data_IF_071229548327
#
_entry.id   IF_071229548327
#
_cell.length_a   1.000
_cell.length_b   1.000
_cell.length_c   1.000
_cell.angle_alpha   90.00
_cell.angle_beta   90.00
_cell.angle_gamma   90.00
#
_symmetry.space_group_name_H-M   'P 1'
#
loop_
_entity.id
_entity.type
_entity.pdbx_description
1 polymer ?
#
# COMPACT_ATOMS: atom_id res chain seq x y z
N UNK A 1 -2.89 -15.52 -29.97
CA UNK A 1 -2.20 -14.28 -29.96
C UNK A 1 -2.41 -14.03 -28.43
N UNK A 2 -2.10 -14.41 -27.39
CA UNK A 2 -2.08 -14.17 -26.37
C UNK A 2 -1.41 -12.96 -26.23
N UNK A 3 -1.89 -11.82 -26.05
CA UNK A 3 -1.22 -10.30 -26.02
C UNK A 3 -0.93 -10.29 -24.43
N UNK A 4 -0.14 -10.54 -23.66
CA UNK A 4 0.46 -10.02 -22.62
C UNK A 4 0.60 -8.31 -22.52
N UNK A 5 -0.44 -7.93 -22.07
CA UNK A 5 -0.12 -6.33 -22.16
C UNK A 5 0.22 -6.59 -20.21
N UNK A 6 1.74 -6.62 -20.71
CA UNK A 6 2.73 -5.77 -19.50
C UNK A 6 2.21 -4.36 -18.70
N UNK A 7 1.23 -4.41 -18.36
CA UNK A 7 0.69 -2.83 -18.15
C UNK A 7 1.51 -2.28 -16.67
N UNK A 8 1.98 -3.48 -16.02
CA UNK A 8 2.61 -3.14 -14.58
C UNK A 8 4.05 -2.50 -15.14
N UNK A 9 4.62 -1.21 -14.86
CA UNK A 9 5.82 -0.97 -15.32
C UNK A 9 6.72 -0.83 -13.98
N UNK A 10 7.62 -1.17 -14.11
CA UNK A 10 8.82 -1.59 -12.64
C UNK A 10 8.73 -0.99 -11.27
N UNK A 11 8.29 0.80 -11.47
CA UNK A 11 7.61 1.26 -11.03
C UNK A 11 6.26 0.89 -10.16
N UNK A 12 5.16 -0.04 -10.69
CA UNK A 12 4.00 -0.54 -9.84
C UNK A 12 4.80 -1.41 -9.44
N UNK A 13 5.98 -2.29 -9.55
CA UNK A 13 6.30 -3.59 -9.17
C UNK A 13 6.78 -2.99 -7.54
N UNK A 14 7.54 -1.97 -7.70
CA UNK A 14 8.37 -0.78 -6.17
C UNK A 14 7.28 -0.35 -5.98
N UNK A 15 5.69 0.15 -5.97
CA UNK A 15 4.73 0.94 -5.15
C UNK A 15 4.01 -0.21 -4.82
N UNK A 16 4.01 -1.74 -5.39
CA UNK A 16 3.25 -2.77 -4.37
C UNK A 16 3.91 -3.31 -4.21
N UNK A 17 5.42 -3.21 -3.65
CA UNK A 17 6.18 -4.03 -2.79
C UNK A 17 5.89 -3.03 -1.21
N UNK A 18 6.00 -1.75 -2.01
CA UNK A 18 5.85 -0.87 -0.31
C UNK A 18 4.37 -0.80 0.22
N UNK A 19 3.35 -1.05 -0.67
CA UNK A 19 2.36 -0.82 -0.37
C UNK A 19 1.77 -2.32 1.05
N UNK A 20 2.23 -3.33 0.17
CA UNK A 20 2.34 -5.07 0.77
C UNK A 20 2.85 -4.83 2.06
N UNK A 21 4.24 -4.07 2.39
CA UNK A 21 4.60 -4.18 3.83
C UNK A 21 3.77 -3.35 4.27
N UNK A 22 3.42 -2.14 4.35
CA UNK A 22 2.13 -1.17 5.06
C UNK A 22 1.29 -1.93 5.45
N UNK A 23 0.98 -2.79 4.81
CA UNK A 23 -0.60 -3.72 4.45
C UNK A 23 0.07 -4.29 5.89
N UNK A 24 1.01 -5.70 5.37
CA UNK A 24 1.38 -6.65 6.56
C UNK A 24 1.93 -5.67 7.67
N UNK A 25 2.44 -5.10 8.35
CA UNK A 25 2.81 -3.92 9.33
C UNK A 25 1.51 -3.09 10.23
N UNK A 26 0.79 -2.67 9.34
CA UNK A 26 -0.78 -1.69 9.96
C UNK A 26 -1.57 -2.76 9.86
N UNK A 27 -2.46 -3.08 9.02
CA UNK A 27 -3.23 -2.91 8.35
C UNK A 27 -3.67 -4.73 8.96
N UNK A 28 -2.74 -5.45 8.61
CA UNK A 28 -3.21 -7.11 9.46
C UNK A 28 -3.62 -7.27 10.48
N UNK A 29 -2.61 -6.52 11.28
CA UNK A 29 -3.02 -6.62 13.10
C UNK A 29 -4.57 -6.21 13.08
N UNK A 30 -4.75 -5.14 12.64
CA UNK A 30 -6.08 -4.25 12.51
C UNK A 30 -7.01 -4.40 12.01
N UNK A 31 -7.29 -5.58 11.33
CA UNK A 31 -7.99 -6.12 10.62
C UNK A 31 -9.00 -6.78 11.19
N UNK A 32 -8.99 -7.53 12.45
CA UNK A 32 -10.14 -8.16 12.86
C UNK A 32 -11.24 -6.62 14.13
N UNK A 33 -10.22 -5.84 13.99
CA UNK A 33 -10.77 -4.92 15.30
C UNK A 33 -11.97 -4.10 13.94
N UNK A 34 -11.40 -3.70 12.69
CA UNK A 34 -12.13 -3.25 11.71
C UNK A 34 -13.07 -3.88 10.80
N UNK A 35 -13.19 -5.30 11.28
CA UNK A 35 -14.14 -6.05 10.98
C UNK A 35 -15.21 -5.74 11.85
N UNK A 36 -15.19 -6.06 12.97
CA UNK A 36 -15.77 -5.74 13.98
C UNK A 36 -16.43 -4.13 13.96
N UNK A 37 -15.44 -2.82 13.70
CA UNK A 37 -16.15 -1.49 13.42
C UNK A 37 -16.63 -1.08 12.57
N UNK A 38 -16.69 -2.06 11.63
CA UNK A 38 -17.07 -2.01 10.69
C UNK A 38 -16.64 -0.78 9.47
N UNK A 39 -15.42 -0.59 10.11
CA UNK A 39 -14.45 0.49 9.42
C UNK A 39 -13.70 0.88 9.87
N UNK A 40 -12.49 0.83 8.60
CA UNK A 40 -11.25 1.14 8.62
C UNK A 40 -10.62 2.35 9.63
N UNK A 41 -9.82 2.70 10.73
CA UNK A 41 -9.45 3.57 11.29
C UNK A 41 -8.56 5.10 10.69
N UNK A 42 -9.12 6.03 10.95
CA UNK A 42 -8.53 7.04 9.84
C UNK A 42 -7.34 7.46 10.19
N UNK A 43 -6.27 7.42 11.32
CA UNK A 43 -5.24 7.27 11.79
C UNK A 43 -4.39 6.19 10.25
N UNK A 44 -5.00 4.91 10.11
CA UNK A 44 -4.18 3.88 9.77
C UNK A 44 -4.25 4.72 7.99
N UNK A 45 -5.51 5.35 7.98
CA UNK A 45 -5.63 6.26 6.54
C UNK A 45 -4.72 7.12 6.25
N UNK A 46 -4.65 8.01 7.44
CA UNK A 46 -3.49 8.95 7.03
C UNK A 46 -2.07 8.39 6.86
N UNK A 47 -1.33 7.57 7.86
CA UNK A 47 -0.16 6.93 7.65
C UNK A 47 -0.10 6.18 6.31
N UNK A 48 -1.24 5.64 5.74
CA UNK A 48 -1.22 5.27 4.02
C UNK A 48 -0.96 6.24 3.36
N UNK A 49 -1.60 7.45 3.49
CA UNK A 49 -1.17 8.85 2.83
C UNK A 49 0.32 9.30 3.13
N UNK A 50 0.74 9.27 3.99
CA UNK A 50 2.50 9.29 4.31
C UNK A 50 3.01 8.36 3.81
N UNK A 51 3.23 6.95 3.88
CA UNK A 51 3.91 6.07 3.57
C UNK A 51 3.57 5.68 1.82
N UNK A 52 2.40 5.95 1.30
CA UNK A 52 2.23 5.55 -0.20
C UNK A 52 2.58 6.90 -1.24
N UNK A 53 2.51 8.12 -0.33
CA UNK A 53 2.79 9.08 -1.02
C UNK A 53 4.19 9.80 -0.71
N UNK A 54 4.97 8.82 -1.59
CA UNK A 54 6.49 8.81 -1.70
C UNK A 54 6.84 9.90 -2.01
N UNK A 55 7.31 10.86 -1.19
CA UNK A 55 8.43 11.88 -1.85
C UNK A 55 9.27 11.17 -2.39
N UNK A 56 10.44 11.31 -3.53
CA UNK A 56 10.85 10.66 -4.29
C UNK A 56 12.09 11.51 -3.66
N UNK A 57 12.72 11.35 -2.01
CA UNK A 57 13.87 11.80 -1.92
C UNK A 57 14.92 11.35 -2.85
N UNK A 58 15.32 11.92 -3.46
CA UNK A 58 16.25 10.90 -4.86
C UNK A 58 17.37 10.90 -3.41
N UNK A 59 18.03 9.47 -3.84
CA UNK A 59 19.52 9.66 -3.27
C UNK A 59 20.20 9.69 -4.28
N UNK A 60 20.87 10.81 -3.93
CA UNK A 60 21.64 11.47 -4.44
C UNK A 60 22.87 12.39 -3.82
#
# INVERSE_FOLDING_TARGET
MQVIRTIFRDDHEMFRTTVRRFLERECTPRQPEWDKAGKVDRETWLKAGREGGQPHRGRG
#
